data_IF_517408025883
#
_entry.id   IF_517408025883
#
_cell.length_a   1.000
_cell.length_b   1.000
_cell.length_c   1.000
_cell.angle_alpha   90.00
_cell.angle_beta   90.00
_cell.angle_gamma   90.00
#
_symmetry.space_group_name_H-M   'P 1'
#
loop_
_entity.id
_entity.type
_entity.pdbx_description
1 polymer ?
#
# COMPACT_ATOMS: atom_id res chain seq x y z
N UNK A 1 8.49 18.70 5.78
CA UNK A 1 7.83 17.96 4.43
C UNK A 1 6.58 18.25 5.41
N UNK A 2 5.50 18.51 4.35
CA UNK A 2 4.04 18.57 4.45
C UNK A 2 3.36 17.28 4.67
N UNK A 3 2.74 17.19 5.53
CA UNK A 3 1.70 16.02 5.97
C UNK A 3 0.09 16.18 5.72
N UNK A 4 -0.48 15.25 5.29
CA UNK A 4 -1.72 15.13 4.63
C UNK A 4 -2.22 13.91 5.67
N UNK A 5 -3.57 14.60 6.03
CA UNK A 5 -4.66 13.86 7.18
C UNK A 5 -4.85 12.14 6.52
N UNK A 6 -4.89 11.42 7.59
CA UNK A 6 -5.33 10.09 7.61
C UNK A 6 -7.13 10.29 8.05
N UNK A 7 -7.57 10.88 7.04
CA UNK A 7 -9.25 10.93 6.93
C UNK A 7 -9.98 11.15 8.13
N UNK A 8 -10.80 11.11 9.30
CA UNK A 8 -11.00 11.70 10.00
C UNK A 8 -10.02 10.86 11.62
N UNK A 9 -9.39 10.23 11.45
CA UNK A 9 -8.67 9.41 12.67
C UNK A 9 -7.31 10.81 13.39
N UNK A 10 -7.34 11.56 12.93
CA UNK A 10 -6.49 12.58 13.63
C UNK A 10 -5.20 12.70 13.26
N UNK A 11 -4.65 11.28 12.77
CA UNK A 11 -3.26 11.08 12.51
C UNK A 11 -3.12 11.74 10.70
N UNK A 12 -1.66 12.14 10.94
CA UNK A 12 -0.87 12.77 9.41
C UNK A 12 0.12 12.04 8.87
N UNK A 13 0.44 11.83 8.02
CA UNK A 13 1.90 11.18 7.57
C UNK A 13 1.91 12.32 6.66
N UNK A 14 3.85 12.46 5.89
CA UNK A 14 4.14 12.73 4.67
C UNK A 14 3.31 11.89 3.38
N UNK A 15 3.01 12.16 2.32
CA UNK A 15 2.34 11.65 0.67
C UNK A 15 2.99 10.30 0.98
N UNK A 16 3.94 9.99 1.00
CA UNK A 16 5.04 8.45 1.00
C UNK A 16 5.13 7.95 2.09
N UNK A 17 4.67 6.34 1.95
CA UNK A 17 5.05 5.37 3.30
C UNK A 17 5.84 4.28 2.21
N UNK A 18 6.40 3.32 3.10
CA UNK A 18 6.85 2.32 3.16
C UNK A 18 5.72 0.88 3.05
N UNK A 19 5.77 0.39 1.99
CA UNK A 19 4.88 -1.12 1.67
C UNK A 19 6.19 -2.05 1.68
N UNK A 20 5.80 -2.80 2.56
CA UNK A 20 6.64 -4.21 2.51
C UNK A 20 6.68 -5.51 2.34
N UNK A 21 5.51 -5.67 1.31
CA UNK A 21 5.02 -6.85 0.61
C UNK A 21 6.08 -7.59 -0.19
N UNK A 22 7.65 -7.12 -0.65
CA UNK A 22 8.52 -7.33 -1.37
C UNK A 22 9.16 -7.99 -0.19
N UNK A 23 9.52 -7.45 1.39
CA UNK A 23 9.52 -8.38 2.21
C UNK A 23 9.64 -9.14 2.76
N UNK A 24 8.30 -9.75 2.40
CA UNK A 24 7.69 -11.48 2.79
C UNK A 24 8.29 -12.28 2.19
N UNK A 25 8.98 -12.33 0.95
CA UNK A 25 9.90 -12.87 0.05
C UNK A 25 8.95 -13.72 -0.74
N UNK A 26 9.00 -15.14 -0.79
CA UNK A 26 8.15 -16.10 -1.08
C UNK A 26 8.09 -16.12 -2.91
N UNK A 27 7.33 -16.93 -3.34
CA UNK A 27 7.49 -17.03 -4.85
C UNK A 27 6.91 -16.13 -5.64
N UNK A 28 6.79 -14.71 -5.00
CA UNK A 28 6.23 -13.31 -5.80
C UNK A 28 7.14 -12.62 -5.99
N UNK A 29 8.33 -12.82 -5.02
CA UNK A 29 9.72 -11.75 -4.96
C UNK A 29 10.96 -12.77 -4.60
N UNK A 30 10.70 -13.90 -4.58
CA UNK A 30 12.36 -14.38 -4.65
C UNK A 30 12.69 -13.94 -3.08
N UNK A 31 13.88 -14.86 -2.80
CA UNK A 31 14.50 -14.71 -1.65
C UNK A 31 14.50 -12.84 -0.75
N UNK A 32 14.68 -12.79 0.31
CA UNK A 32 14.87 -11.90 0.80
C UNK A 32 15.90 -11.88 1.70
N UNK A 33 16.73 -11.05 1.84
CA UNK A 33 17.97 -10.28 2.88
C UNK A 33 17.08 -9.82 3.81
N UNK A 34 16.99 -10.49 5.27
CA UNK A 34 16.47 -9.82 6.14
C UNK A 34 17.31 -8.32 6.86
N UNK A 35 18.39 -8.73 6.69
CA UNK A 35 19.63 -7.68 7.61
C UNK A 35 19.40 -6.16 6.85
N UNK A 36 19.13 -6.54 5.21
CA UNK A 36 19.32 -5.23 4.47
C UNK A 36 17.63 -4.99 4.51
N UNK A 37 16.74 -6.02 4.78
CA UNK A 37 15.10 -5.38 4.90
C UNK A 37 15.00 -4.57 6.19
N UNK A 38 15.84 -4.76 7.10
CA UNK A 38 15.60 -3.54 8.39
C UNK A 38 16.44 -2.98 7.89
N UNK A 39 17.67 -3.00 7.68
CA UNK A 39 17.81 -1.48 7.18
C UNK A 39 17.23 -0.89 6.26
N UNK A 40 16.87 -1.04 5.50
CA UNK A 40 15.69 -0.30 4.65
C UNK A 40 14.42 0.35 5.28
N UNK A 41 14.42 -0.16 6.34
CA UNK A 41 12.96 0.57 7.23
C UNK A 41 13.42 1.54 7.76
N UNK A 42 14.39 1.21 8.51
CA UNK A 42 15.28 2.00 9.15
C UNK A 42 15.56 3.24 8.22
N UNK A 43 16.44 3.26 7.43
CA UNK A 43 16.64 4.38 6.09
C UNK A 43 15.61 4.93 6.04
N UNK A 44 14.50 4.55 5.55
CA UNK A 44 12.91 5.21 5.08
C UNK A 44 12.68 5.78 5.88
N UNK A 45 12.75 5.32 7.48
CA UNK A 45 12.43 6.33 8.45
C UNK A 45 12.73 7.38 8.83
N UNK A 46 14.65 7.57 8.63
CA UNK A 46 15.71 8.19 8.59
C UNK A 46 15.33 9.57 7.47
N UNK A 47 15.27 9.30 6.38
CA UNK A 47 14.50 10.21 4.96
C UNK A 47 13.09 10.48 5.54
N UNK A 48 12.49 10.00 6.31
CA UNK A 48 11.25 10.64 6.30
C UNK A 48 10.08 10.12 5.58
N UNK A 49 10.23 8.71 5.53
CA UNK A 49 8.92 7.59 5.21
C UNK A 49 8.75 7.30 6.81
N UNK A 50 7.53 7.86 6.88
CA UNK A 50 7.24 7.13 8.96
C UNK A 50 5.92 6.54 8.43
N UNK A 51 5.49 6.11 7.60
CA UNK A 51 4.38 5.41 7.34
C UNK A 51 4.83 4.00 7.04
N UNK A 52 5.10 2.86 7.88
CA UNK A 52 5.32 1.48 7.30
C UNK A 52 4.17 0.79 7.43
N UNK A 53 3.83 0.29 6.42
CA UNK A 53 2.79 -0.75 5.95
C UNK A 53 2.78 -2.73 5.63
N UNK A 54 2.35 -3.10 6.57
CA UNK A 54 2.89 -4.65 6.09
C UNK A 54 1.49 -5.20 5.87
N UNK A 55 1.07 -6.82 6.38
CA UNK A 55 0.49 -7.70 6.72
C UNK A 55 0.56 -8.76 6.89
N UNK A 56 -0.01 -9.87 7.74
CA UNK A 56 0.38 -10.65 7.91
C UNK A 56 0.48 -12.12 6.61
N UNK A 57 -0.54 -11.68 5.74
CA UNK A 57 0.09 -12.79 4.53
C UNK A 57 1.02 -12.71 3.75
N UNK A 58 2.13 -11.62 4.20
CA UNK A 58 3.02 -11.15 3.17
C UNK A 58 4.22 -12.06 3.76
N UNK A 59 4.32 -13.49 2.92
CA UNK A 59 5.21 -13.98 3.40
C UNK A 59 4.87 -14.45 4.88
N UNK A 60 3.38 -14.96 4.99
CA UNK A 60 2.91 -15.96 5.55
C UNK A 60 3.43 -15.32 6.95
N UNK A 61 3.39 -14.53 7.79
CA UNK A 61 3.84 -13.15 9.15
C UNK A 61 5.10 -12.95 8.91
N UNK A 62 5.84 -13.13 7.35
CA UNK A 62 7.47 -13.31 7.51
C UNK A 62 7.60 -11.46 7.58
N UNK A 63 6.60 -10.75 6.43
CA UNK A 63 7.55 -9.20 6.53
C UNK A 63 7.16 -8.63 7.86
N UNK A 64 6.02 -9.07 8.62
CA UNK A 64 5.40 -8.71 10.39
C UNK A 64 6.82 -8.93 11.00
N UNK A 65 7.23 -9.90 11.49
CA UNK A 65 8.88 -10.39 11.82
C UNK A 65 9.93 -9.03 11.45
N UNK A 66 9.78 -9.31 10.13
CA UNK A 66 11.03 -8.33 9.95
C UNK A 66 10.85 -6.63 10.64
N UNK A 67 9.45 -6.28 10.08
CA UNK A 67 9.35 -4.66 10.33
C UNK A 67 9.19 -5.02 11.90
N UNK A 68 9.02 -5.78 13.00
CA UNK A 68 9.01 -6.41 14.26
C UNK A 68 10.68 -5.88 14.40
N UNK A 69 11.35 -6.41 13.80
CA UNK A 69 12.74 -6.46 14.10
C UNK A 69 13.49 -4.96 13.80
N UNK A 70 13.01 -4.30 12.75
CA UNK A 70 13.50 -3.12 12.92
C UNK A 70 12.72 -1.74 13.63
N UNK A 71 11.58 -2.41 14.29
CA UNK A 71 10.63 -1.33 14.97
C UNK A 71 11.64 -1.56 16.16
N UNK A 72 12.42 -2.67 16.62
CA UNK A 72 13.06 -2.47 17.98
C UNK A 72 14.00 -1.39 18.14
N UNK A 73 14.63 -0.79 16.76
CA UNK A 73 15.63 0.45 16.80
C UNK A 73 15.11 1.35 16.12
N UNK A 74 13.96 1.60 16.43
CA UNK A 74 13.08 3.22 15.94
C UNK A 74 12.38 3.52 16.75
N UNK A 75 11.90 4.59 17.04
CA UNK A 75 11.37 5.18 18.16
C UNK A 75 9.61 5.10 17.62
N UNK A 76 8.86 4.22 18.09
CA UNK A 76 7.57 3.73 18.00
C UNK A 76 7.04 5.07 17.96
N UNK A 77 7.17 6.21 18.42
CA UNK A 77 5.94 7.59 18.25
C UNK A 77 6.00 8.30 16.78
N UNK A 78 7.54 7.71 16.69
CA UNK A 78 8.22 8.16 15.21
C UNK A 78 7.38 8.07 13.84
N UNK A 79 6.85 6.57 13.85
CA UNK A 79 6.04 6.37 12.96
C UNK A 79 4.57 5.84 12.76
N UNK A 80 4.29 5.88 12.09
CA UNK A 80 2.64 5.49 11.46
C UNK A 80 2.58 3.75 11.19
N UNK A 81 2.21 2.63 11.66
CA UNK A 81 2.49 1.93 11.53
C UNK A 81 0.79 1.05 11.01
N UNK A 82 0.95 0.55 9.98
CA UNK A 82 -0.35 0.09 9.70
C UNK A 82 -0.03 -1.55 9.24
N UNK A 83 -1.13 -2.64 9.52
CA UNK A 83 -0.85 -3.54 9.15
C UNK A 83 -2.35 -4.03 8.79
N UNK A 84 -2.80 -5.44 8.35
CA UNK A 84 -4.36 -5.98 7.75
C UNK A 84 -4.54 -7.35 8.54
N UNK A 85 -5.77 -7.61 8.40
CA UNK A 85 -6.51 -8.61 8.80
C UNK A 85 -7.62 -9.32 8.12
N UNK A 86 -8.29 -10.19 8.33
CA UNK A 86 -9.34 -10.85 8.09
C UNK A 86 -9.38 -11.56 6.66
N UNK A 87 -7.90 -11.98 6.26
CA UNK A 87 -7.13 -13.19 5.53
C UNK A 87 -6.43 -14.44 6.58
N UNK A 88 -7.27 -15.23 6.73
CA UNK A 88 -7.21 -16.16 7.61
C UNK A 88 -6.25 -17.95 6.77
N UNK A 89 -5.35 -18.20 7.66
CA UNK A 89 -5.24 -19.81 7.28
C UNK A 89 -4.87 -20.52 8.41
N UNK A 90 -4.29 -20.33 9.89
CA UNK A 90 -4.44 -21.15 10.89
C UNK A 90 -5.83 -22.28 10.57
N UNK A 91 -6.78 -21.85 10.47
CA UNK A 91 -8.30 -22.83 10.06
C UNK A 91 -8.78 -22.97 9.13
N UNK A 92 -9.64 -23.62 8.83
CA UNK A 92 -10.74 -23.30 7.41
C UNK A 92 -11.93 -22.48 7.97
N UNK A 93 -11.98 -21.82 6.59
CA UNK A 93 -13.26 -21.13 6.83
C UNK A 93 -13.88 -20.93 6.06
N UNK A 94 -15.18 -20.38 5.68
CA UNK A 94 -16.31 -21.15 4.73
C UNK A 94 -16.05 -20.25 2.97
N UNK A 95 -15.45 -18.89 3.23
CA UNK A 95 -15.00 -18.24 2.04
C UNK A 95 -13.14 -18.34 1.22
N UNK A 96 -12.91 -19.25 0.81
CA UNK A 96 -11.95 -19.11 0.05
C UNK A 96 -11.11 -18.13 -0.39
N UNK A 97 -9.95 -18.31 -0.59
CA UNK A 97 -9.47 -16.63 -0.88
C UNK A 97 -8.50 -17.16 -2.36
N UNK A 98 -7.31 -18.02 -2.18
CA UNK A 98 -6.27 -18.34 -2.75
C UNK A 98 -5.16 -19.21 -1.86
N UNK A 99 -4.28 -20.27 -2.77
CA UNK A 99 -3.69 -20.66 -2.17
C UNK A 99 -2.41 -19.62 -2.52
N UNK A 100 -1.19 -19.61 -1.05
CA UNK A 100 -0.14 -18.75 -1.43
C UNK A 100 0.62 -19.59 -0.61
N UNK A 101 2.01 -19.80 -1.42
CA UNK A 101 3.01 -21.13 -0.99
C UNK A 101 2.66 -22.43 -0.55
N UNK A 102 1.67 -23.25 -1.33
CA UNK A 102 0.99 -24.51 -0.81
C UNK A 102 0.18 -24.22 0.20
N UNK A 103 -0.12 -23.01 0.70
CA UNK A 103 -1.13 -23.19 1.96
C UNK A 103 -2.55 -22.58 1.75
N UNK A 104 -3.67 -22.87 1.98
CA UNK A 104 -4.70 -22.29 1.51
C UNK A 104 -5.19 -21.21 2.67
N UNK A 105 -5.63 -20.13 1.58
CA UNK A 105 -5.64 -18.72 2.60
C UNK A 105 -7.52 -18.29 2.50
N UNK A 106 -8.11 -18.00 3.55
CA UNK A 106 -9.72 -17.67 3.21
C UNK A 106 -9.70 -16.56 3.77
N UNK A 107 -11.31 -15.78 3.54
CA UNK A 107 -11.82 -14.69 4.05
C UNK A 107 -12.26 -15.03 4.78
N UNK A 108 -12.03 -14.55 6.23
CA UNK A 108 -12.62 -14.40 7.58
C UNK A 108 -12.18 -12.73 8.29
N UNK A 109 -14.26 -12.82 8.24
CA UNK A 109 -14.17 -11.42 8.59
C UNK A 109 -14.92 -11.23 9.89
N UNK A 110 -14.63 -12.19 10.53
CA UNK A 110 -15.80 -12.43 11.67
C UNK A 110 -14.90 -11.60 12.92
N UNK A 111 -15.58 -11.40 13.50
CA UNK A 111 -15.19 -10.42 14.94
C UNK A 111 -14.25 -11.17 16.03
N UNK A 112 -14.44 -12.70 16.08
CA UNK A 112 -13.26 -13.84 16.30
C UNK A 112 -11.71 -13.60 15.95
N UNK A 113 -11.66 -13.78 14.48
CA UNK A 113 -10.93 -13.64 13.42
C UNK A 113 -10.23 -12.28 13.53
N UNK A 114 -10.69 -11.04 13.03
CA UNK A 114 -10.16 -9.94 13.35
C UNK A 114 -9.85 -9.46 14.42
N UNK A 115 -9.82 -9.61 15.50
CA UNK A 115 -9.42 -10.09 16.94
C UNK A 115 -8.01 -10.24 17.20
N UNK A 116 -8.23 -11.77 17.07
CA UNK A 116 -6.97 -13.02 16.48
C UNK A 116 -5.64 -12.27 16.08
N UNK A 117 -6.30 -11.78 14.67
CA UNK A 117 -5.22 -11.19 13.76
C UNK A 117 -4.64 -9.99 14.37
N UNK A 118 -5.10 -8.87 14.94
CA UNK A 118 -4.77 -7.97 16.06
C UNK A 118 -3.77 -8.38 16.62
N UNK A 119 -4.31 -9.38 17.88
CA UNK A 119 -3.31 -9.82 18.91
C UNK A 119 -2.02 -10.72 18.30
N UNK A 120 -2.20 -10.92 17.34
CA UNK A 120 -1.17 -11.84 16.96
C UNK A 120 0.29 -11.03 16.46
N UNK A 121 -0.64 -9.91 15.49
CA UNK A 121 0.27 -8.89 14.74
C UNK A 121 0.55 -7.86 15.80
N UNK A 122 0.26 -7.48 17.15
CA UNK A 122 1.05 -6.85 17.91
C UNK A 122 2.05 -7.29 18.25
N UNK A 123 2.17 -8.99 18.52
CA UNK A 123 3.06 -9.49 19.24
C UNK A 123 4.22 -10.04 18.23
N UNK A 124 3.91 -10.17 16.95
CA UNK A 124 4.88 -10.51 16.21
C UNK A 124 5.68 -8.62 15.55
N UNK A 125 4.87 -7.57 15.84
CA UNK A 125 5.23 -6.48 15.45
C UNK A 125 6.13 -5.98 16.73
N UNK A 126 5.72 -6.51 18.15
CA UNK A 126 6.49 -5.47 18.70
C UNK A 126 5.86 -4.76 19.85
N UNK A 127 4.98 -4.19 19.63
CA UNK A 127 3.95 -3.02 19.85
C UNK A 127 2.38 -3.12 20.79
N UNK A 128 2.04 -2.05 21.36
CA UNK A 128 0.90 -2.52 21.69
C UNK A 128 -0.71 -1.74 21.33
N UNK A 129 -0.09 -1.34 19.75
CA UNK A 129 -1.01 -0.61 19.23
C UNK A 129 -0.43 -0.26 17.53
N UNK A 130 -1.31 -0.34 17.15
CA UNK A 130 -1.27 0.12 15.63
C UNK A 130 -2.26 1.15 15.31
N UNK A 131 -1.22 2.24 14.18
CA UNK A 131 -1.62 3.27 14.19
C UNK A 131 -3.14 3.43 12.55
N UNK A 132 -2.71 2.10 12.00
CA UNK A 132 -3.85 1.74 11.20
C UNK A 132 -4.27 0.45 11.00
N UNK A 133 -5.30 -0.03 10.91
CA UNK A 133 -6.22 -1.47 10.36
C UNK A 133 -6.67 -1.59 9.14
N UNK A 134 -6.34 -2.51 8.41
CA UNK A 134 -7.19 -2.70 7.37
C UNK A 134 -7.88 -3.87 7.49
N UNK A 135 -9.38 -3.82 6.55
CA UNK A 135 -9.49 -5.34 6.16
C UNK A 135 -8.76 -5.81 4.72
N UNK A 136 -8.36 -6.71 4.56
CA UNK A 136 -6.91 -7.08 3.71
C UNK A 136 -7.75 -6.96 2.45
N UNK A 137 -9.12 -7.52 2.69
CA UNK A 137 -9.90 -8.02 1.12
C UNK A 137 -11.73 -7.95 1.75
N UNK A 138 -12.59 -7.51 1.41
CA UNK A 138 -13.95 -7.60 1.57
C UNK A 138 -14.37 -8.83 1.67
N UNK A 139 -15.56 -9.20 1.99
CA UNK A 139 -16.18 -10.29 2.19
C UNK A 139 -16.99 -10.37 0.55
N UNK A 140 -16.97 -11.62 0.06
CA UNK A 140 -17.65 -11.51 -1.46
C UNK A 140 -18.92 -12.03 -1.14
N UNK A 141 -19.75 -12.15 0.69
CA UNK A 141 -20.79 -12.63 0.80
C UNK A 141 -21.15 -12.23 2.68
N UNK A 142 -21.84 -10.95 2.13
CA UNK A 142 -22.38 -10.46 3.29
C UNK A 142 -23.19 -11.18 4.51
N UNK A 143 -23.85 -12.53 4.01
CA UNK A 143 -24.61 -13.06 4.38
C UNK A 143 -23.98 -14.12 6.12
N UNK A 144 -22.48 -14.38 5.50
CA UNK A 144 -21.21 -15.16 6.52
C UNK A 144 -20.38 -14.52 7.12
N UNK A 145 -20.54 -13.21 6.49
CA UNK A 145 -19.76 -11.97 7.58
C UNK A 145 -20.41 -10.56 7.18
N UNK A 146 -21.39 -10.26 8.08
CA UNK A 146 -22.18 -9.28 7.56
C UNK A 146 -20.90 -8.12 8.39
N UNK A 147 -21.21 -6.70 7.66
CA UNK A 147 -20.18 -5.78 7.55
C UNK A 147 -20.21 -4.97 8.70
N UNK A 148 -21.79 -5.25 9.52
CA UNK A 148 -21.88 -4.30 10.71
C UNK A 148 -20.72 -4.93 11.83
N UNK A 149 -21.11 -6.51 12.02
CA UNK A 149 -20.19 -7.01 12.78
C UNK A 149 -18.83 -6.92 12.76
N UNK A 150 -18.32 -6.72 11.42
CA UNK A 150 -17.09 -6.58 11.29
C UNK A 150 -16.32 -5.13 11.73
N UNK A 151 -17.39 -3.96 11.25
CA UNK A 151 -17.04 -2.61 11.62
C UNK A 151 -17.02 -2.47 13.42
N UNK A 152 -17.91 -3.31 13.70
CA UNK A 152 -18.07 -3.55 15.23
C UNK A 152 -16.79 -3.99 16.03
N UNK A 153 -16.42 -4.79 15.53
CA UNK A 153 -15.13 -5.71 15.99
C UNK A 153 -14.38 -4.43 15.50
N UNK A 154 -14.00 -4.01 14.30
CA UNK A 154 -12.86 -2.73 14.62
C UNK A 154 -13.06 -1.40 15.60
N UNK A 155 -14.16 -1.22 15.89
CA UNK A 155 -14.74 -0.13 16.53
C UNK A 155 -14.27 -0.14 18.06
N UNK A 156 -14.45 -2.08 18.55
CA UNK A 156 -14.16 -1.74 19.73
C UNK A 156 -12.50 -2.47 20.35
N UNK A 157 -11.62 -2.41 18.89
CA UNK A 157 -10.78 -2.39 19.06
C UNK A 157 -9.97 -0.85 19.15
N UNK A 158 -10.35 -0.46 18.42
CA UNK A 158 -10.54 1.39 18.37
C UNK A 158 -10.69 1.77 20.24
N UNK A 159 -11.50 1.47 20.68
CA UNK A 159 -12.08 2.06 21.97
C UNK A 159 -11.04 1.27 22.89
N UNK A 160 -10.79 0.01 22.65
CA UNK A 160 -9.46 -0.54 22.90
C UNK A 160 -8.02 0.24 23.43
N UNK A 161 -8.08 1.17 22.51
CA UNK A 161 -6.82 1.77 22.36
C UNK A 161 -5.58 1.02 21.51
N UNK A 162 -6.29 -0.27 21.15
CA UNK A 162 -5.22 -1.22 20.22
C UNK A 162 -5.03 -0.63 18.59
N UNK A 163 -6.25 0.27 17.94
CA UNK A 163 -5.92 0.49 17.10
C UNK A 163 -6.38 1.90 16.60
N UNK A 164 -5.77 3.04 16.26
CA UNK A 164 -6.39 4.56 16.13
C UNK A 164 -6.78 4.42 15.20
N UNK A 165 -6.81 4.01 14.17
CA UNK A 165 -7.67 4.33 12.48
C UNK A 165 -7.90 2.98 12.02
N UNK A 166 -9.22 3.08 11.33
CA UNK A 166 -10.04 1.87 10.55
C UNK A 166 -9.58 2.16 9.23
N UNK A 167 -9.27 0.96 7.96
CA UNK A 167 -8.77 1.21 6.63
C UNK A 167 -9.88 -0.14 6.20
N UNK A 168 -9.89 -0.11 4.61
CA UNK A 168 -10.12 -1.01 3.82
C UNK A 168 -9.44 -0.99 2.83
N UNK A 169 -9.01 -2.09 2.42
CA UNK A 169 -8.79 -2.24 1.30
C UNK A 169 -9.12 -2.97 -0.06
N UNK A 170 -8.84 -3.20 -0.94
CA UNK A 170 -9.50 -3.68 -2.27
C UNK A 170 -11.20 -3.65 -1.78
N UNK A 171 -11.73 -2.79 -2.36
CA UNK A 171 -12.90 -2.21 -1.60
C UNK A 171 -14.20 -1.88 -3.35
N UNK A 172 -15.05 -1.20 -2.30
CA UNK A 172 -16.00 -0.90 -3.20
C UNK A 172 -17.01 0.30 -2.54
N UNK A 173 -17.40 1.09 -3.37
CA UNK A 173 -18.19 2.87 -2.86
C UNK A 173 -19.34 2.00 -2.03
N UNK A 174 -19.85 0.83 -2.28
CA UNK A 174 -20.86 0.47 -1.26
C UNK A 174 -19.94 -0.59 0.06
N UNK A 175 -19.37 -0.82 0.07
CA UNK A 175 -18.29 -1.17 1.35
C UNK A 175 -18.06 0.40 1.90
N UNK A 176 -17.63 1.59 1.34
CA UNK A 176 -17.06 2.76 2.59
C UNK A 176 -18.22 2.81 2.72
N UNK A 177 -19.38 3.09 2.22
CA UNK A 177 -21.05 3.68 2.52
C UNK A 177 -20.87 2.78 3.77
N UNK A 178 -21.35 1.68 3.73
CA UNK A 178 -21.30 0.55 5.05
C UNK A 178 -20.32 0.77 6.21
N UNK A 179 -19.04 0.91 5.68
CA UNK A 179 -18.15 0.96 6.72
C UNK A 179 -18.50 2.84 7.86
N UNK A 180 -19.02 3.38 7.07
CA UNK A 180 -19.29 4.91 7.46
C UNK A 180 -20.71 4.77 8.24
N UNK A 181 -21.41 4.17 7.91
CA UNK A 181 -22.88 3.58 8.54
C UNK A 181 -22.84 3.13 9.31
N UNK A 182 -22.29 2.09 9.86
CA UNK A 182 -22.22 1.22 11.22
C UNK A 182 -21.11 1.49 11.81
N UNK A 183 -20.06 2.68 11.26
CA UNK A 183 -19.14 3.05 12.52
C UNK A 183 -17.98 4.06 11.85
N UNK A 184 -16.90 4.13 11.69
CA UNK A 184 -15.59 4.73 10.83
C UNK A 184 -15.16 4.30 10.17
N UNK A 185 -14.68 4.82 8.76
CA UNK A 185 -13.30 4.47 8.32
C UNK A 185 -13.16 5.87 7.64
N UNK A 186 -11.49 5.81 7.63
CA UNK A 186 -10.40 6.75 7.84
C UNK A 186 -9.95 6.31 6.60
N UNK A 187 -9.58 5.44 5.79
CA UNK A 187 -8.70 5.27 4.81
C UNK A 187 -9.33 4.72 4.35
N UNK A 188 -9.00 4.31 2.49
CA UNK A 188 -9.20 2.93 2.06
C UNK A 188 -7.67 3.05 0.87
N UNK A 189 -6.95 1.75 1.05
CA UNK A 189 -5.97 1.32 0.06
C UNK A 189 -6.46 0.55 -1.23
N UNK A 190 -5.80 0.99 -1.96
CA UNK A 190 -6.11 0.80 -3.43
C UNK A 190 -5.21 0.15 -4.54
N UNK A 191 -5.11 -0.21 -5.45
CA UNK A 191 -4.37 -0.41 -6.37
C UNK A 191 -4.79 0.92 -7.39
N UNK A 192 -3.20 1.72 -7.13
CA UNK A 192 -3.39 2.83 -8.25
C UNK A 192 -2.00 3.34 -8.70
N UNK A 193 -2.06 4.01 -10.22
CA UNK A 193 -0.91 4.40 -10.35
C UNK A 193 -0.87 5.04 -11.70
N UNK A 194 0.04 5.53 -12.43
CA UNK A 194 -0.34 6.41 -13.49
C UNK A 194 -1.25 5.52 -14.99
N UNK A 195 -0.66 4.26 -14.83
CA UNK A 195 -1.39 3.12 -15.95
C UNK A 195 -3.27 2.70 -15.43
N UNK A 196 -3.26 2.25 -14.03
CA UNK A 196 -4.36 1.93 -13.59
C UNK A 196 -4.91 3.20 -12.06
N UNK A 197 -6.13 3.14 -13.42
CA UNK A 197 -6.61 4.83 -12.91
C UNK A 197 -8.24 4.34 -12.31
N UNK A 198 -8.45 2.92 -12.52
CA UNK A 198 -9.81 2.87 -12.25
C UNK A 198 -10.66 3.35 -11.22
N UNK A 199 -9.97 3.60 -9.92
CA UNK A 199 -10.38 4.46 -8.52
C UNK A 199 -10.89 5.75 -8.55
N UNK A 200 -10.33 6.21 -10.19
CA UNK A 200 -10.73 7.76 -9.78
C UNK A 200 -12.31 8.20 -9.97
N UNK A 201 -12.72 7.05 -11.02
CA UNK A 201 -14.15 6.89 -11.18
C UNK A 201 -14.67 6.14 -10.22
N UNK A 202 -14.22 5.25 -9.73
CA UNK A 202 -15.60 4.23 -9.41
C UNK A 202 -14.98 4.78 -7.52
N UNK A 203 -14.37 4.99 -7.08
CA UNK A 203 -14.20 5.16 -6.02
C UNK A 203 -13.45 6.70 -5.10
N UNK A 204 -13.74 7.36 -5.64
CA UNK A 204 -12.93 8.82 -5.25
C UNK A 204 -14.45 9.94 -4.98
N UNK A 205 -15.32 9.39 -5.87
CA UNK A 205 -16.23 10.45 -5.78
C UNK A 205 -16.79 10.35 -4.21
N UNK A 206 -16.83 8.92 -4.00
CA UNK A 206 -17.56 8.51 -2.56
C UNK A 206 -16.92 8.82 -1.11
N UNK A 207 -15.25 8.73 -1.60
CA UNK A 207 -13.79 8.67 -0.50
C UNK A 207 -14.12 10.97 -0.16
N UNK A 208 -14.41 11.43 -1.08
CA UNK A 208 -14.40 13.01 -1.08
C UNK A 208 -15.71 13.21 -0.01
N UNK A 209 -16.95 12.47 -0.55
CA UNK A 209 -17.76 12.68 0.10
C UNK A 209 -18.09 12.35 1.83
N UNK A 210 -17.67 11.39 1.88
CA UNK A 210 -17.67 10.69 3.09
C UNK A 210 -16.06 11.00 4.05
N UNK A 211 -14.89 11.85 3.24
CA UNK A 211 -13.96 12.31 3.87
C UNK A 211 -12.79 11.20 4.13
N UNK A 212 -13.22 10.22 3.46
CA UNK A 212 -12.23 9.09 3.42
C UNK A 212 -10.83 9.44 2.51
N UNK A 213 -9.75 9.03 3.97
CA UNK A 213 -8.70 9.54 2.32
C UNK A 213 -8.30 7.79 1.80
N UNK A 214 -7.09 8.33 0.63
CA UNK A 214 -6.88 7.29 -0.44
C UNK A 214 -5.33 6.72 -0.32
N UNK A 215 -4.94 5.49 -0.03
CA UNK A 215 -3.13 5.40 -0.06
C UNK A 215 -3.23 4.26 -1.33
N UNK A 216 -2.70 4.94 -2.36
CA UNK A 216 -2.01 3.86 -3.51
C UNK A 216 -0.86 2.97 -3.47
N UNK A 217 -1.57 1.52 -3.48
CA UNK A 217 -0.11 0.83 -3.51
C UNK A 217 0.17 0.48 -4.86
N UNK A 218 0.96 -0.14 -5.66
CA UNK A 218 1.71 -0.60 -6.76
C UNK A 218 1.89 0.90 -7.40
N UNK A 219 2.41 1.37 -7.06
CA UNK A 219 2.09 3.59 -7.79
C UNK A 219 3.60 3.44 -8.79
N UNK A 220 4.49 2.24 -8.84
CA UNK A 220 5.62 2.12 -10.14
C UNK A 220 4.68 0.34 -10.55
N UNK A 221 3.51 0.39 -10.62
CA UNK A 221 3.46 -1.02 -11.24
C UNK A 221 4.50 -2.02 -11.06
N UNK A 222 4.56 -2.52 -9.87
CA UNK A 222 6.06 -3.76 -9.68
C UNK A 222 7.13 -2.95 -10.50
N UNK A 223 7.62 -1.74 -10.82
CA UNK A 223 8.94 -1.82 -10.93
C UNK A 223 8.59 -1.27 -12.93
N UNK A 224 8.11 -1.49 -13.55
CA UNK A 224 7.61 -0.57 -14.74
C UNK A 224 7.69 0.49 -14.96
N UNK A 225 7.07 1.51 -13.96
CA UNK A 225 7.77 2.73 -13.74
C UNK A 225 8.37 3.40 -12.98
N UNK A 226 9.64 2.17 -12.74
CA UNK A 226 10.93 3.12 -12.17
C UNK A 226 11.93 3.63 -13.29
N UNK A 227 12.02 3.14 -14.57
CA UNK A 227 12.53 3.30 -16.00
C UNK A 227 13.67 2.30 -16.12
N UNK A 228 14.04 1.09 -14.91
CA UNK A 228 14.93 0.06 -15.23
C UNK A 228 14.37 -0.98 -16.34
N UNK A 229 13.21 -0.90 -16.33
CA UNK A 229 12.71 -1.76 -17.31
C UNK A 229 12.58 -1.38 -18.86
N UNK A 230 12.99 -2.78 -19.48
CA UNK A 230 13.23 -3.09 -21.08
C UNK A 230 12.39 -3.65 -22.01
N UNK A 231 12.07 -3.89 -23.27
CA UNK A 231 11.66 -4.62 -23.81
C UNK A 231 12.45 -6.13 -23.92
N UNK A 232 13.77 -6.49 -23.78
CA UNK A 232 14.10 -7.41 -23.00
C UNK A 232 14.39 -8.01 -21.74
N UNK A 233 13.92 -7.01 -20.58
CA UNK A 233 14.09 -7.60 -19.23
C UNK A 233 12.77 -8.73 -19.31
N UNK A 234 13.02 -9.61 -18.78
CA UNK A 234 11.97 -11.09 -18.53
C UNK A 234 11.85 -11.22 -17.25
N UNK A 235 11.12 -12.06 -16.76
CA UNK A 235 10.79 -12.45 -15.00
C UNK A 235 11.07 -13.78 -14.80
N UNK A 236 11.10 -14.40 -13.69
CA UNK A 236 10.71 -15.82 -13.37
C UNK A 236 9.30 -15.97 -13.41
N UNK A 237 9.63 -17.24 -13.91
CA UNK A 237 8.02 -18.37 -13.95
C UNK A 237 7.58 -17.78 -13.14
N UNK A 238 6.15 -18.10 -12.60
CA UNK A 238 5.64 -17.22 -11.42
C UNK A 238 5.48 -16.22 -10.98
N UNK A 239 6.30 -15.14 -11.56
CA UNK A 239 6.27 -13.92 -11.07
C UNK A 239 4.92 -13.01 -11.58
N UNK A 240 4.39 -12.39 -10.70
CA UNK A 240 3.39 -11.37 -10.77
C UNK A 240 3.01 -10.46 -11.76
N UNK A 241 4.42 -10.39 -12.33
CA UNK A 241 4.56 -8.92 -13.76
C UNK A 241 4.16 -10.28 -14.95
N UNK A 242 4.71 -11.50 -15.11
CA UNK A 242 4.05 -12.08 -16.14
C UNK A 242 2.81 -12.16 -17.18
N UNK A 243 1.43 -11.77 -16.09
CA UNK A 243 0.52 -11.89 -16.09
C UNK A 243 -0.47 -10.32 -15.83
N UNK A 244 0.81 -9.76 -15.09
CA UNK A 244 0.24 -8.22 -15.10
C UNK A 244 -0.26 -7.21 -16.33
N UNK A 245 -1.53 -7.28 -16.86
CA UNK A 245 -1.67 -5.99 -18.40
C UNK A 245 -0.44 -5.43 -18.95
N UNK A 246 0.13 -4.36 -17.39
CA UNK A 246 0.62 -3.31 -17.74
C UNK A 246 2.46 -3.75 -18.35
N UNK A 247 2.67 -5.34 -18.13
CA UNK A 247 3.41 -5.85 -18.75
C UNK A 247 3.51 -6.41 -20.36
N UNK A 248 2.22 -6.46 -20.45
CA UNK A 248 1.97 -6.75 -22.08
C UNK A 248 3.00 -5.72 -23.06
N UNK A 249 3.34 -6.19 -23.93
CA UNK A 249 4.47 -5.79 -25.37
C UNK A 249 3.87 -4.71 -25.63
N UNK A 250 2.87 -4.23 -26.00
CA UNK A 250 2.22 -3.01 -26.21
C UNK A 250 2.29 -1.64 -25.31
N UNK A 251 1.75 -2.13 -24.46
CA UNK A 251 1.12 -1.16 -22.83
C UNK A 251 2.82 -1.39 -22.50
N UNK A 252 3.77 -2.65 -21.57
CA UNK A 252 4.81 -1.97 -21.37
C UNK A 252 5.94 -0.83 -22.52
N UNK A 253 5.50 -1.12 -23.82
CA UNK A 253 6.22 -0.17 -24.72
C UNK A 253 5.96 1.33 -24.59
N UNK A 254 4.30 1.47 -24.19
CA UNK A 254 4.06 2.99 -23.50
C UNK A 254 4.56 3.45 -22.55
N UNK A 255 4.99 2.49 -21.58
CA UNK A 255 5.22 3.06 -20.36
C UNK A 255 6.35 3.32 -20.62
N UNK A 256 7.47 3.02 -21.32
CA UNK A 256 8.90 3.06 -21.70
C UNK A 256 8.57 4.32 -22.42
N UNK A 257 8.16 4.70 -23.02
CA UNK A 257 8.49 5.82 -24.15
C UNK A 257 7.37 7.22 -23.29
N UNK A 258 6.89 7.10 -22.40
CA UNK A 258 5.91 7.75 -21.49
C UNK A 258 7.39 8.11 -20.73
N UNK A 259 7.61 7.09 -20.11
CA UNK A 259 8.92 7.87 -18.73
C UNK A 259 10.39 8.62 -19.72
N UNK A 260 10.55 7.75 -21.14
CA UNK A 260 11.89 8.25 -21.88
C UNK A 260 11.60 9.89 -22.50
N UNK A 261 10.07 10.06 -22.38
CA UNK A 261 9.90 11.65 -23.23
C UNK A 261 9.92 12.64 -21.37
N UNK A 262 10.01 11.96 -20.65
CA UNK A 262 10.47 12.81 -19.44
C UNK A 262 11.74 13.18 -18.89
N UNK A 263 13.01 12.49 -19.66
CA UNK A 263 13.79 12.45 -18.96
C UNK A 263 14.76 14.26 -19.01
N UNK A 264 14.01 15.13 -19.85
CA UNK A 264 14.37 16.61 -19.68
C UNK A 264 14.09 17.24 -18.24
N UNK A 265 12.72 17.14 -18.05
CA UNK A 265 11.84 16.91 -16.70
C UNK A 265 13.05 16.04 -15.11
N UNK A 266 13.26 15.11 -15.28
CA UNK A 266 14.11 14.19 -14.83
C UNK A 266 15.59 15.12 -13.96
N UNK A 267 16.18 15.55 -15.55
CA UNK A 267 17.10 17.08 -15.57
C UNK A 267 16.78 18.19 -14.65
N UNK A 268 15.48 18.92 -15.23
CA UNK A 268 14.94 19.58 -14.54
C UNK A 268 15.21 19.67 -13.08
N UNK A 269 14.15 18.81 -12.26
CA UNK A 269 14.06 18.68 -10.81
C UNK A 269 15.12 17.43 -10.21
N UNK A 270 16.53 17.32 -10.88
CA UNK A 270 17.43 16.51 -10.50
C UNK A 270 17.27 15.33 -10.06
N UNK A 271 16.15 14.11 -10.18
CA UNK A 271 15.76 13.29 -9.96
C UNK A 271 15.51 12.44 -11.37
N UNK A 272 15.20 10.70 -10.35
CA UNK A 272 14.99 9.68 -11.37
C UNK A 272 13.95 9.47 -11.54
N UNK A 273 13.53 8.77 -12.32
CA UNK A 273 12.03 8.55 -13.18
C UNK A 273 10.81 8.66 -12.31
N UNK A 274 11.54 6.85 -11.41
CA UNK A 274 11.13 6.62 -10.34
C UNK A 274 10.46 7.78 -9.50
N UNK A 275 11.39 8.46 -8.64
CA UNK A 275 10.89 9.98 -8.46
C UNK A 275 9.55 10.51 -8.70
N UNK A 276 10.51 10.82 -9.78
CA UNK A 276 9.05 11.66 -10.94
C UNK A 276 8.05 11.27 -11.00
N UNK A 277 8.01 9.73 -11.08
CA UNK A 277 6.33 8.58 -11.14
C UNK A 277 6.01 9.17 -9.77
N UNK A 278 6.59 8.90 -8.75
CA UNK A 278 6.17 8.99 -7.33
C UNK A 278 5.36 10.46 -6.91
N UNK A 279 6.03 11.80 -7.38
CA UNK A 279 5.91 13.08 -7.10
C UNK A 279 4.35 13.20 -8.14
N UNK A 280 4.56 12.82 -8.94
CA UNK A 280 2.85 13.18 -10.00
C UNK A 280 2.05 12.12 -9.18
N UNK A 281 2.10 11.30 -9.07
CA UNK A 281 0.87 10.28 -8.81
C UNK A 281 0.67 10.69 -7.32
N UNK A 282 1.43 11.26 -6.31
CA UNK A 282 1.02 11.91 -5.11
C UNK A 282 -0.04 13.09 -5.69
N UNK A 283 0.20 13.76 -6.50
CA UNK A 283 -0.67 15.05 -7.04
C UNK A 283 -2.05 14.50 -8.11
N UNK A 284 -1.85 12.98 -8.67
CA UNK A 284 -3.23 12.78 -9.63
C UNK A 284 -4.25 13.49 -8.44
N UNK A 285 -4.81 12.55 -7.36
CA UNK A 285 -5.40 12.34 -6.54
C UNK A 285 -5.36 13.95 -5.35
N UNK A 286 -5.90 14.83 -5.22
CA UNK A 286 -5.94 15.27 -3.92
C UNK A 286 -6.13 14.61 -2.67
N UNK A 287 -4.67 14.83 -1.70
CA UNK A 287 -4.63 14.32 -0.22
C UNK A 287 -4.11 12.57 -0.47
N UNK A 288 -3.93 12.12 -1.54
CA UNK A 288 -3.67 10.99 -1.94
C UNK A 288 -2.22 10.70 -1.29
N UNK A 289 -1.94 9.53 -0.26
CA UNK A 289 -0.84 8.98 0.16
C UNK A 289 -0.39 7.65 -1.03
N UNK A 290 1.11 7.41 -0.97
CA UNK A 290 1.28 6.92 -2.23
C UNK A 290 2.51 5.71 -1.47
N UNK A 291 1.99 4.41 -1.81
CA UNK A 291 2.95 3.05 -1.09
C UNK A 291 4.29 2.93 -1.74
N UNK A 292 5.08 3.01 -1.60
CA UNK A 292 6.85 2.23 -2.17
C UNK A 292 7.08 1.02 -1.58
N UNK A 293 7.41 -0.07 -2.30
CA UNK A 293 8.27 -0.52 -1.78
C UNK A 293 9.54 -0.80 -1.68
N UNK A 294 10.26 -1.07 -0.44
CA UNK A 294 12.28 -1.21 -0.63
C UNK A 294 12.44 -2.23 -0.03
N UNK A 295 13.17 -2.93 -0.06
CA UNK A 295 14.14 -4.19 0.59
C UNK A 295 15.72 -3.75 1.04
N UNK A 296 16.30 -2.76 0.32
CA UNK A 296 17.26 -1.95 0.39
C UNK A 296 17.14 -0.65 0.50
N UNK A 297 18.71 0.03 1.84
CA UNK A 297 18.65 1.13 1.77
C UNK A 297 18.87 2.42 0.64
N UNK A 298 19.45 1.33 -0.22
CA UNK A 298 19.61 2.39 -1.59
C UNK A 298 18.04 2.68 -2.23
N UNK A 299 17.24 1.30 -1.95
CA UNK A 299 15.74 1.71 -2.69
C UNK A 299 15.07 3.01 -1.74
N UNK A 300 15.25 2.70 -0.62
CA UNK A 300 14.42 3.71 0.52
C UNK A 300 15.17 4.94 0.71
N UNK A 301 16.20 5.19 0.33
CA UNK A 301 17.02 6.45 -0.55
C UNK A 301 16.33 6.90 -1.49
N UNK A 302 16.50 6.38 -2.80
CA UNK A 302 15.84 6.80 -3.96
C UNK A 302 14.41 7.25 -3.98
N UNK A 303 13.26 6.20 -3.38
CA UNK A 303 12.40 6.18 -2.66
C UNK A 303 12.02 7.54 -2.40
N UNK A 304 12.53 8.22 -1.59
CA UNK A 304 12.49 9.12 -0.72
C UNK A 304 12.79 10.60 -1.11
N UNK A 305 13.66 10.53 -2.48
CA UNK A 305 13.85 11.52 -2.99
C UNK A 305 12.95 12.35 -3.76
N UNK A 306 11.76 11.29 -4.00
CA UNK A 306 10.50 11.80 -4.46
C UNK A 306 9.81 13.06 -3.24
N UNK A 307 9.77 12.99 -1.99
CA UNK A 307 9.44 13.65 -1.05
C UNK A 307 9.87 15.56 -1.17
N UNK A 308 11.32 15.56 -2.20
CA UNK A 308 11.88 16.84 -1.86
C UNK A 308 11.22 17.67 -3.20
N UNK A 309 10.56 16.48 -4.44
CA UNK A 309 10.44 17.46 -6.04
C UNK A 309 9.23 18.44 -5.49
N UNK A 310 9.84 19.65 -5.65
CA UNK A 310 8.80 20.90 -5.76
C UNK A 310 7.93 20.72 -7.22
N UNK A 311 7.14 19.70 -7.80
CA UNK A 311 6.69 19.69 -9.59
C UNK A 311 6.05 21.28 -9.81
N UNK A 312 6.55 21.54 -11.01
CA UNK A 312 5.64 22.97 -10.60
C UNK A 312 4.19 22.48 -11.58
N UNK A 313 2.99 23.63 -11.60
CA UNK A 313 1.83 22.93 -11.60
C UNK A 313 1.71 22.78 -13.27
N UNK A 314 2.72 23.56 -14.01
CA UNK A 314 2.91 23.65 -15.56
C UNK A 314 2.99 21.91 -16.05
N UNK A 315 4.27 21.61 -15.56
CA UNK A 315 4.65 20.14 -15.61
C UNK A 315 3.86 19.39 -14.84
N UNK A 316 3.25 19.32 -14.14
CA UNK A 316 2.79 18.36 -13.53
C UNK A 316 1.15 18.50 -14.87
N UNK A 317 0.51 18.83 -15.49
CA UNK A 317 -0.33 19.32 -15.87
C UNK A 317 -0.07 18.60 -16.98
N UNK A 318 1.26 18.98 -17.90
CA UNK A 318 1.42 18.31 -18.89
C UNK A 318 2.06 16.87 -18.86
N UNK A 319 2.60 16.42 -17.74
CA UNK A 319 2.51 15.04 -17.26
C UNK A 319 1.02 14.02 -17.56
N UNK A 320 0.39 15.26 -17.25
CA UNK A 320 -1.05 14.31 -16.70
C UNK A 320 -1.46 14.18 -18.33
N UNK A 321 -1.32 14.73 -18.78
CA UNK A 321 -2.02 15.11 -20.41
C UNK A 321 -1.24 13.43 -21.35
N UNK A 322 0.22 13.35 -20.98
CA UNK A 322 1.21 12.74 -21.60
C UNK A 322 0.64 10.85 -20.78
N UNK A 323 -0.12 11.38 -19.49
CA UNK A 323 -0.88 10.16 -19.26
C UNK A 323 -1.93 9.95 -19.17
N UNK A 324 -2.60 10.33 -19.62
CA UNK A 324 -4.12 10.66 -20.06
C UNK A 324 -4.46 10.34 -21.83
N UNK A 325 -3.02 10.25 -22.58
CA UNK A 325 -3.47 9.93 -24.18
C UNK A 325 -2.79 8.81 -24.11
N UNK A 326 -2.03 7.83 -23.15
CA UNK A 326 -1.99 6.05 -23.51
C UNK A 326 -2.82 5.88 -22.25
N UNK A 327 -4.18 5.92 -21.59
CA UNK A 327 -3.97 5.79 -20.71
C UNK A 327 -6.28 4.80 -20.92
#
# INVERSE_FOLDING_TARGET
>A
MEKRNIGKSGLSAPFLGLGTWAIGGGRWWGDNDDALSVKAIETAVEQGIVWIDTAPIYGLYHSEEVVGEALRHIDRDKVILSTKCGLEWRHESPVLHKVVDGVQTYRDLSAKSIIEDVEDSLRRLGTDHLDVLYTHWQTPDLSIFPLEETVEAMMKLKEQGKICAIGASNTTAEFIRGYCKYGQLDVIQEKYSLLTRRIEKQLLPTCKELGVSIQAYSPLEQGLLTGKVTMDTTYPEGSTRNTNPCFQPARRMQAIRLLDSWSDLCEKYHCTKAQLVIALTARMIPGLHVLCGARTPEQAIDNAGALHIALEGADAVQMKWDVDAIS
#
